data_IF_733543861899
#
_entry.id   IF_733543861899
#
_cell.length_a   1.000
_cell.length_b   1.000
_cell.length_c   1.000
_cell.angle_alpha   90.00
_cell.angle_beta   90.00
_cell.angle_gamma   90.00
#
_symmetry.space_group_name_H-M   'P 1'
#
loop_
_entity.id
_entity.type
_entity.pdbx_description
1 polymer ?
#
# COMPACT_ATOMS: atom_id res chain seq x y z
N UNK A 1 0.80 -12.64 -9.41
CA UNK A 1 1.33 -11.37 -8.87
C UNK A 1 2.01 -10.67 -8.12
N UNK A 2 2.90 -9.78 -7.69
CA UNK A 2 3.93 -9.78 -7.15
C UNK A 2 4.00 -8.12 -6.97
N UNK A 3 2.36 -7.35 -7.21
CA UNK A 3 2.70 -5.91 -7.52
C UNK A 3 2.24 -5.39 -6.54
N UNK A 4 3.50 -5.39 -5.18
CA UNK A 4 3.62 -4.56 -4.22
C UNK A 4 5.24 -4.43 -4.05
N UNK A 5 5.65 -3.33 -3.40
CA UNK A 5 7.07 -3.66 -2.97
C UNK A 5 6.80 -3.58 -1.57
N UNK A 6 8.14 -4.27 -0.65
CA UNK A 6 8.30 -4.53 0.69
C UNK A 6 9.37 -3.63 1.19
N UNK A 7 9.26 -2.92 2.10
CA UNK A 7 10.65 -2.48 3.01
C UNK A 7 10.62 -2.42 4.34
N UNK A 8 10.85 -3.09 5.31
CA UNK A 8 10.94 -2.68 6.87
C UNK A 8 9.50 -3.49 7.42
N UNK A 9 9.11 -3.94 6.59
CA UNK A 9 7.63 -4.87 6.78
C UNK A 9 6.68 -4.23 6.45
N UNK A 10 6.34 -3.25 5.77
CA UNK A 10 5.64 -2.15 4.80
C UNK A 10 5.45 -2.56 3.05
N UNK A 11 4.51 -3.02 3.38
CA UNK A 11 3.51 -3.02 1.84
C UNK A 11 3.37 -1.98 0.77
N UNK A 12 3.65 -1.49 -0.13
CA UNK A 12 3.75 -0.45 -1.17
C UNK A 12 2.77 -0.58 -2.26
N UNK A 13 1.81 0.09 -2.72
CA UNK A 13 1.23 -0.69 -4.01
C UNK A 13 1.85 0.24 -5.16
N UNK A 14 2.00 0.07 -6.58
CA UNK A 14 2.36 0.64 -7.20
C UNK A 14 1.31 0.94 -8.66
N UNK A 15 0.76 2.00 -8.91
CA UNK A 15 0.16 2.50 -10.19
C UNK A 15 0.42 3.20 -11.13
N UNK A 16 0.02 3.22 -12.42
CA UNK A 16 0.71 4.45 -13.53
C UNK A 16 -0.64 5.41 -14.05
N UNK A 17 -0.48 6.55 -13.53
CA UNK A 17 -1.57 7.60 -14.34
C UNK A 17 -0.98 7.67 -15.73
N UNK A 18 -1.79 7.75 -16.96
CA UNK A 18 -1.39 7.61 -18.04
C UNK A 18 -1.97 9.28 -18.54
N UNK A 19 -2.80 10.29 -17.93
CA UNK A 19 -3.21 11.41 -18.45
C UNK A 19 -1.76 12.25 -17.34
N UNK A 20 -1.55 12.21 -16.30
CA UNK A 20 -0.45 12.95 -16.03
C UNK A 20 1.03 11.97 -16.08
N UNK A 21 1.32 11.46 -16.65
CA UNK A 21 2.44 9.89 -16.97
C UNK A 21 3.28 9.72 -15.53
N UNK A 22 3.13 9.77 -15.02
CA UNK A 22 3.40 9.54 -13.47
C UNK A 22 2.88 7.96 -12.51
N UNK A 23 4.49 7.65 -11.82
CA UNK A 23 3.56 6.42 -10.90
C UNK A 23 3.23 7.31 -9.93
N UNK A 24 2.38 6.87 -8.97
CA UNK A 24 2.04 6.94 -7.63
C UNK A 24 1.70 5.63 -6.89
N UNK A 25 1.82 5.77 -5.87
CA UNK A 25 1.46 4.99 -4.42
C UNK A 25 1.21 5.12 -3.08
N UNK A 26 0.82 4.30 -2.30
CA UNK A 26 0.64 4.47 -1.10
C UNK A 26 0.70 2.85 -0.38
N UNK A 27 1.03 3.43 0.57
CA UNK A 27 1.74 2.34 1.77
C UNK A 27 0.13 1.57 2.04
N UNK A 28 0.65 0.12 2.30
CA UNK A 28 -0.65 -0.82 2.36
C UNK A 28 -0.65 -1.22 3.49
N UNK A 29 -2.13 -1.65 4.28
CA UNK A 29 -2.23 -2.17 5.58
C UNK A 29 -2.05 -1.34 6.72
N UNK A 30 -2.02 -0.82 6.73
CA UNK A 30 -2.05 0.50 7.95
C UNK A 30 -3.29 1.81 7.52
N UNK A 31 -3.68 2.23 8.67
CA UNK A 31 -4.81 3.18 9.02
C UNK A 31 -4.61 4.51 8.18
N UNK A 32 -2.84 5.16 8.84
CA UNK A 32 -2.46 6.15 8.47
C UNK A 32 -2.47 6.60 6.40
N UNK A 33 -2.54 7.27 6.04
CA UNK A 33 -2.55 7.58 4.62
C UNK A 33 -1.30 8.09 4.21
N UNK A 34 -0.53 7.69 3.74
CA UNK A 34 1.18 7.60 3.14
C UNK A 34 0.92 7.49 1.78
N UNK A 35 1.21 8.52 0.91
CA UNK A 35 1.24 8.14 -0.67
C UNK A 35 2.84 9.10 -0.89
N UNK A 36 3.10 8.50 -2.14
CA UNK A 36 4.17 8.69 -2.86
C UNK A 36 4.00 8.56 -4.33
N UNK A 37 5.07 9.42 -4.69
CA UNK A 37 4.76 9.08 -6.20
C UNK A 37 6.33 9.21 -7.16
N UNK A 38 6.35 8.91 -8.53
CA UNK A 38 7.99 9.02 -9.08
C UNK A 38 7.44 8.85 -10.69
N UNK A 39 8.29 9.69 -11.29
CA UNK A 39 8.54 9.69 -12.72
C UNK A 39 8.84 8.55 -13.78
N UNK A 40 9.53 7.77 -12.94
CA UNK A 40 10.56 6.19 -13.02
C UNK A 40 10.57 5.78 -12.11
N UNK A 41 10.66 4.56 -12.58
CA UNK A 41 10.45 2.84 -11.63
C UNK A 41 11.64 3.27 -10.36
N UNK A 42 12.56 4.23 -10.87
CA UNK A 42 13.61 4.05 -9.88
C UNK A 42 13.26 5.33 -9.02
N UNK A 43 12.90 6.31 -9.55
CA UNK A 43 12.29 7.43 -8.47
C UNK A 43 11.31 7.10 -7.36
N UNK A 44 10.45 5.77 -7.78
CA UNK A 44 9.35 5.15 -6.76
C UNK A 44 9.40 4.60 -6.39
N UNK A 45 10.41 4.09 -6.32
CA UNK A 45 11.08 2.94 -5.76
C UNK A 45 11.85 3.75 -4.53
N UNK A 46 12.47 4.68 -4.68
CA UNK A 46 13.22 5.60 -3.47
C UNK A 46 11.87 6.02 -2.68
N UNK A 47 11.10 6.73 -3.40
CA UNK A 47 10.00 7.89 -2.82
C UNK A 47 8.90 7.04 -1.78
N UNK A 48 9.18 5.63 -2.64
CA UNK A 48 8.47 4.24 -1.29
C UNK A 48 9.61 4.51 -0.03
N UNK A 49 10.55 4.27 -0.35
CA UNK A 49 11.89 3.99 0.72
C UNK A 49 11.57 5.19 2.05
N UNK A 50 12.07 6.06 1.00
CA UNK A 50 12.25 7.49 1.74
C UNK A 50 10.62 8.44 3.07
N UNK A 51 9.36 7.40 2.09
CA UNK A 51 7.81 7.75 2.82
C UNK A 51 7.93 6.43 4.17
N UNK A 52 8.67 5.50 3.39
CA UNK A 52 8.42 4.69 4.89
C UNK A 52 9.63 5.45 6.37
N UNK A 53 10.57 5.56 5.65
CA UNK A 53 11.67 5.71 6.91
C UNK A 53 10.69 7.34 7.34
N UNK A 54 9.76 8.18 6.67
CA UNK A 54 9.60 9.19 7.06
C UNK A 54 8.09 8.95 8.10
N UNK A 55 7.29 7.76 7.87
CA UNK A 55 6.50 7.66 8.48
C UNK A 55 7.02 7.20 10.18
N UNK A 56 7.95 6.01 9.79
CA UNK A 56 8.57 5.91 11.13
C UNK A 56 8.99 7.16 11.97
N UNK A 57 9.79 7.84 11.37
CA UNK A 57 9.96 9.17 12.19
C UNK A 57 8.90 9.77 12.35
N UNK A 58 8.20 9.87 11.86
CA UNK A 58 6.55 11.11 12.27
C UNK A 58 6.18 10.28 13.73
N UNK A 59 5.77 8.89 13.45
CA UNK A 59 5.72 7.90 14.91
C UNK A 59 6.30 8.05 16.17
N UNK A 60 7.97 8.18 16.30
CA UNK A 60 8.24 8.41 17.09
C UNK A 60 8.44 9.87 17.99
N UNK A 61 8.77 10.64 16.84
CA UNK A 61 8.38 12.65 17.40
C UNK A 61 6.75 12.54 17.90
N UNK A 62 5.45 11.98 17.36
CA UNK A 62 4.51 12.14 17.84
C UNK A 62 4.08 10.94 19.70
N UNK A 63 5.27 9.94 19.58
CA UNK A 63 5.01 9.32 20.04
C UNK A 63 3.74 8.24 20.03
N UNK A 64 3.66 7.50 18.11
CA UNK A 64 2.26 6.81 17.90
C UNK A 64 3.35 5.62 18.17
N UNK A 65 2.54 4.40 18.26
CA UNK A 65 3.55 2.98 17.98
C UNK A 65 2.50 3.12 16.41
N UNK A 66 4.26 2.88 15.49
CA UNK A 66 4.22 2.53 14.17
C UNK A 66 3.06 1.29 13.49
N UNK A 67 2.21 1.83 13.19
CA UNK A 67 1.24 0.61 12.15
C UNK A 67 2.23 -0.44 11.65
N UNK A 68 1.70 -2.11 11.67
CA UNK A 68 2.62 -2.50 10.67
C UNK A 68 1.72 -3.24 9.47
N UNK A 69 1.92 -3.27 8.13
CA UNK A 69 1.48 -4.17 7.30
C UNK A 69 0.70 -5.35 7.83
N UNK A 70 -0.37 -5.70 7.66
CA UNK A 70 -0.77 -7.00 8.07
C UNK A 70 -0.67 -7.68 6.92
N UNK A 71 0.36 -9.05 7.08
CA UNK A 71 0.68 -9.95 6.59
C UNK A 71 0.19 -11.36 6.70
N UNK A 72 -0.85 -12.23 6.37
CA UNK A 72 -1.78 -13.56 6.53
C UNK A 72 -3.09 -13.79 5.61
N UNK A 73 -3.12 -15.29 5.91
CA UNK A 73 -3.81 -15.85 5.37
C UNK A 73 -5.68 -15.53 6.61
N UNK A 74 -6.62 -15.26 5.41
CA UNK A 74 -7.72 -14.80 6.31
C UNK A 74 -8.91 -16.00 6.08
N UNK A 75 -8.76 -17.26 6.31
CA UNK A 75 -9.70 -18.32 5.78
C UNK A 75 -10.85 -18.55 6.16
N UNK A 76 -11.78 -18.21 5.69
CA UNK A 76 -13.39 -18.17 5.82
C UNK A 76 -14.09 -18.90 4.90
N UNK A 77 -15.13 -19.45 5.10
CA UNK A 77 -15.97 -19.91 4.16
C UNK A 77 -17.34 -19.33 4.11
N UNK A 78 -17.59 -18.49 2.90
CA UNK A 78 -18.59 -17.34 3.16
C UNK A 78 -19.86 -18.16 1.75
N UNK A 79 -21.27 -17.99 1.67
CA UNK A 79 -21.53 -18.28 0.46
C UNK A 79 -20.81 -17.61 -0.67
N UNK A 80 -21.51 -18.63 -2.18
CA UNK A 80 -21.00 -18.07 -3.25
C UNK A 80 -20.96 -16.60 -3.69
N UNK A 81 -22.41 -15.96 -3.59
CA UNK A 81 -22.96 -14.76 -3.81
C UNK A 81 -22.51 -13.83 -3.25
N UNK A 82 -22.01 -14.04 -1.54
CA UNK A 82 -21.23 -12.96 -0.94
C UNK A 82 -19.93 -13.37 -1.66
N UNK A 83 -19.24 -14.18 -1.81
CA UNK A 83 -18.24 -14.20 -2.28
C UNK A 83 -17.86 -13.11 -3.20
N UNK A 84 -18.32 -13.51 -4.58
CA UNK A 84 -18.91 -13.03 -6.26
C UNK A 84 -18.77 -11.39 -5.64
N UNK A 85 -19.52 -10.48 -4.67
CA UNK A 85 -19.69 -9.64 -4.71
C UNK A 85 -18.25 -9.32 -3.62
N UNK A 86 -17.62 -9.81 -2.55
CA UNK A 86 -16.63 -8.92 -2.31
C UNK A 86 -15.60 -9.02 -3.41
N UNK A 87 -15.22 -10.07 -3.82
CA UNK A 87 -14.44 -10.07 -5.21
C UNK A 87 -14.22 -8.98 -6.28
N UNK A 88 -15.89 -8.62 -6.60
CA UNK A 88 -16.23 -7.69 -7.45
C UNK A 88 -15.66 -6.00 -6.98
N UNK A 89 -15.93 -5.90 -5.45
CA UNK A 89 -15.74 -4.60 -4.71
C UNK A 89 -14.26 -4.70 -4.54
N UNK A 90 -13.51 -5.42 -4.50
CA UNK A 90 -12.19 -5.72 -4.36
C UNK A 90 -11.21 -4.74 -5.53
N UNK A 91 -12.28 -5.24 -6.75
CA UNK A 91 -11.11 -4.82 -7.91
C UNK A 91 -11.51 -3.72 -8.35
N UNK A 92 -12.70 -2.71 -7.56
CA UNK A 92 -12.77 -1.46 -8.03
C UNK A 92 -12.22 -0.45 -7.05
N UNK A 93 -12.35 -0.77 -5.84
CA UNK A 93 -11.86 -0.23 -4.62
C UNK A 93 -10.32 -0.01 -4.08
N UNK A 94 -9.60 -1.19 -4.53
CA UNK A 94 -7.95 -1.72 -4.72
C UNK A 94 -7.20 -1.82 -6.05
#
# INVERSE_FOLDING_TARGET
MKDLMEYKGYLGSVHFDSEDEIFYGKIEGIEDLISFEGKSVNEIKKAFIESVDDYLHVCIKVKKDPEKSFKGSFNVRIPTDLHRKAYRKSLIEG
#
